data_IF_746332181054
#
_entry.id   IF_746332181054
#
_cell.length_a   1.000
_cell.length_b   1.000
_cell.length_c   1.000
_cell.angle_alpha   90.00
_cell.angle_beta   90.00
_cell.angle_gamma   90.00
#
_symmetry.space_group_name_H-M   'P 1'
#
loop_
_entity.id
_entity.type
_entity.pdbx_description
1 polymer ?
#
# COMPACT_ATOMS: atom_id res chain seq x y z
N UNK A 1 -25.02 60.69 19.45
CA UNK A 1 -24.53 61.05 18.76
C UNK A 1 -24.18 59.63 18.21
N UNK A 2 -25.26 58.34 17.31
CA UNK A 2 -24.56 57.08 17.27
C UNK A 2 -24.48 57.29 15.79
N UNK A 3 -23.50 56.61 15.22
CA UNK A 3 -22.73 56.82 13.42
C UNK A 3 -23.23 54.96 13.52
N UNK A 4 -24.16 54.49 12.47
CA UNK A 4 -24.17 53.17 12.28
C UNK A 4 -23.32 53.06 10.90
N UNK A 5 -22.52 51.86 11.19
CA UNK A 5 -21.74 51.46 10.23
C UNK A 5 -22.57 50.44 9.53
N UNK A 6 -22.34 50.80 8.13
CA UNK A 6 -23.00 49.59 6.91
C UNK A 6 -22.25 48.16 6.65
N UNK A 7 -22.31 46.97 7.47
CA UNK A 7 -21.68 45.83 6.63
C UNK A 7 -21.92 45.84 5.49
N UNK A 8 -21.36 45.76 4.32
CA UNK A 8 -20.96 45.01 2.99
C UNK A 8 -20.90 43.74 3.27
N UNK A 9 -22.03 42.44 3.41
CA UNK A 9 -22.00 41.48 2.63
C UNK A 9 -21.64 40.97 1.72
N UNK A 10 -20.01 40.52 1.47
CA UNK A 10 -19.44 39.65 0.38
C UNK A 10 -20.34 38.66 0.50
N UNK A 11 -21.22 38.01 -0.94
CA UNK A 11 -21.26 36.89 -1.18
C UNK A 11 -20.22 36.18 -2.00
N UNK A 12 -19.74 35.27 -0.80
CA UNK A 12 -18.36 33.87 -1.15
C UNK A 12 -19.82 33.27 -2.38
N UNK A 13 -19.73 33.00 -3.93
CA UNK A 13 -19.67 32.08 -4.48
C UNK A 13 -19.52 30.98 -4.25
N UNK A 14 -19.91 29.68 -3.92
CA UNK A 14 -19.51 28.51 -3.96
C UNK A 14 -19.50 28.29 -5.39
N UNK A 15 -18.19 28.22 -6.01
CA UNK A 15 -18.11 27.36 -7.20
C UNK A 15 -17.27 26.30 -6.75
N UNK A 16 -18.15 25.26 -6.41
CA UNK A 16 -18.01 23.52 -6.12
C UNK A 16 -17.66 23.36 -7.93
N UNK A 17 -16.81 23.16 -8.46
CA UNK A 17 -16.10 22.54 -9.24
C UNK A 17 -15.60 21.32 -8.78
N UNK A 18 -16.35 20.16 -9.41
CA UNK A 18 -16.06 18.81 -9.03
C UNK A 18 -15.15 18.68 -10.39
N UNK A 19 -14.10 18.39 -9.82
CA UNK A 19 -13.15 17.94 -11.14
C UNK A 19 -13.16 16.11 -11.18
N UNK A 20 -14.17 15.87 -11.81
CA UNK A 20 -14.59 14.83 -12.12
C UNK A 20 -13.94 13.75 -13.45
N UNK A 21 -12.97 14.59 -14.24
CA UNK A 21 -12.33 14.31 -14.82
C UNK A 21 -10.93 13.97 -15.38
N UNK A 22 -10.88 12.86 -14.74
CA UNK A 22 -9.28 12.21 -14.39
C UNK A 22 -9.34 10.71 -14.42
N UNK A 23 -10.10 9.73 -13.96
CA UNK A 23 -10.55 8.76 -13.86
C UNK A 23 -10.88 8.09 -14.89
N UNK A 24 -11.55 8.22 -15.92
CA UNK A 24 -11.91 7.84 -17.39
C UNK A 24 -10.65 7.34 -18.18
N UNK A 25 -9.66 7.77 -17.96
CA UNK A 25 -8.76 7.51 -19.12
C UNK A 25 -7.81 6.50 -19.12
N UNK A 26 -7.07 5.75 -17.63
CA UNK A 26 -6.24 5.25 -17.23
C UNK A 26 -7.03 3.48 -17.14
N UNK A 27 -8.36 3.70 -17.21
CA UNK A 27 -8.88 2.66 -17.02
C UNK A 27 -9.31 1.97 -18.30
N UNK A 28 -9.32 2.90 -18.97
CA UNK A 28 -9.34 2.73 -20.83
C UNK A 28 -8.21 1.96 -21.41
N UNK A 29 -6.88 2.99 -20.72
CA UNK A 29 -5.68 2.29 -21.18
C UNK A 29 -5.43 0.76 -20.34
N UNK A 30 -5.80 0.72 -19.67
CA UNK A 30 -5.47 -0.45 -18.56
C UNK A 30 -6.08 -1.87 -19.57
N UNK A 31 -8.04 -1.57 -19.71
CA UNK A 31 -8.74 -2.40 -20.70
C UNK A 31 -8.05 -2.84 -21.96
N UNK A 32 -7.46 -1.64 -22.92
CA UNK A 32 -7.10 -1.57 -23.92
C UNK A 32 -6.03 -2.96 -24.02
N UNK A 33 -4.89 -2.52 -22.66
CA UNK A 33 -3.60 -3.39 -22.73
C UNK A 33 -3.94 -4.77 -22.22
N UNK A 34 -5.25 -5.08 -21.61
CA UNK A 34 -5.40 -6.57 -21.46
C UNK A 34 -6.24 -6.78 -22.88
N UNK A 35 -6.77 -6.54 -23.40
CA UNK A 35 -7.38 -6.94 -24.73
C UNK A 35 -6.42 -7.04 -25.55
N UNK A 36 -5.02 -6.14 -25.68
CA UNK A 36 -3.92 -6.45 -26.56
C UNK A 36 -3.33 -7.73 -26.20
N UNK A 37 -3.21 -8.41 -24.63
CA UNK A 37 -2.59 -9.42 -24.45
C UNK A 37 -3.47 -10.64 -25.19
N UNK A 38 -4.65 -10.21 -24.97
CA UNK A 38 -5.71 -11.40 -25.31
C UNK A 38 -5.95 -11.88 -26.56
N UNK A 39 -5.47 -10.82 -27.65
CA UNK A 39 -5.54 -10.95 -29.08
C UNK A 39 -4.07 -11.48 -29.48
N UNK A 40 -2.79 -11.79 -29.06
CA UNK A 40 -2.00 -12.08 -29.16
C UNK A 40 -1.64 -13.64 -28.91
N UNK A 41 -2.63 -14.22 -28.35
CA UNK A 41 -2.62 -15.23 -27.93
C UNK A 41 -3.10 -16.75 -29.00
N UNK A 42 -3.24 -16.04 -30.26
CA UNK A 42 -3.93 -16.79 -31.14
C UNK A 42 -3.21 -16.74 -32.61
N UNK A 43 -1.81 -16.13 -32.68
CA UNK A 43 -1.28 -16.34 -34.12
C UNK A 43 0.22 -16.71 -33.68
N UNK A 44 0.95 -17.64 -34.20
CA UNK A 44 2.15 -17.74 -34.39
C UNK A 44 3.08 -18.63 -33.71
N UNK A 45 3.46 -19.56 -33.31
CA UNK A 45 4.87 -20.49 -33.08
C UNK A 45 5.98 -19.71 -33.36
N UNK A 46 6.88 -18.75 -33.03
CA UNK A 46 8.46 -18.31 -33.45
C UNK A 46 8.48 -17.46 -33.11
N UNK A 47 9.42 -16.88 -31.85
CA UNK A 47 9.98 -16.10 -30.55
C UNK A 47 8.83 -15.80 -29.69
N UNK A 48 9.75 -16.29 -28.51
CA UNK A 48 9.51 -16.06 -27.12
C UNK A 48 10.00 -14.88 -26.99
N UNK A 49 8.84 -13.87 -27.07
CA UNK A 49 9.09 -12.64 -26.81
C UNK A 49 9.06 -12.70 -24.86
N UNK A 50 9.79 -12.62 -23.96
CA UNK A 50 9.27 -12.66 -22.82
C UNK A 50 8.58 -11.51 -22.53
N UNK A 51 7.48 -11.53 -21.83
CA UNK A 51 6.14 -10.66 -21.54
C UNK A 51 7.26 -9.89 -20.29
N UNK A 52 7.35 -8.28 -20.32
CA UNK A 52 7.73 -7.85 -19.29
C UNK A 52 7.01 -8.14 -18.24
N UNK A 53 6.05 -8.36 -18.04
CA UNK A 53 4.95 -8.30 -16.76
C UNK A 53 3.67 -9.34 -17.39
N UNK A 54 3.60 -9.75 -15.98
CA UNK A 54 2.69 -11.34 -15.44
C UNK A 54 1.36 -10.80 -14.32
N UNK A 55 0.31 -10.87 -14.72
CA UNK A 55 -1.06 -11.05 -14.01
C UNK A 55 -1.11 -11.98 -12.88
N UNK A 56 -0.99 -11.71 -11.40
CA UNK A 56 -0.94 -12.70 -10.74
C UNK A 56 -2.43 -12.24 -9.89
N UNK A 57 -2.85 -13.52 -8.96
CA UNK A 57 -4.48 -13.67 -8.35
C UNK A 57 -4.11 -13.33 -6.81
N UNK A 58 -2.59 -12.71 -6.44
CA UNK A 58 -2.26 -12.71 -5.26
C UNK A 58 -1.36 -11.39 -5.22
N UNK A 59 -1.40 -10.12 -4.42
CA UNK A 59 -0.45 -9.10 -4.58
C UNK A 59 1.15 -10.08 -4.11
N UNK A 60 2.01 -9.42 -5.29
CA UNK A 60 3.19 -9.90 -4.99
C UNK A 60 4.14 -9.21 -3.96
N UNK A 61 3.57 -9.82 -2.48
CA UNK A 61 3.81 -8.86 -1.16
C UNK A 61 4.82 -9.90 -0.91
N UNK A 62 5.92 -9.80 -0.49
CA UNK A 62 7.22 -10.79 0.37
C UNK A 62 7.32 -9.72 1.66
N UNK A 63 7.37 -11.06 2.95
CA UNK A 63 7.68 -10.25 4.14
C UNK A 63 9.20 -10.60 4.33
N UNK A 64 9.64 -9.47 4.96
CA UNK A 64 11.15 -8.85 4.95
C UNK A 64 11.73 -9.08 6.65
N UNK A 65 12.79 -9.70 6.68
CA UNK A 65 13.61 -9.30 7.68
C UNK A 65 13.63 -7.79 8.34
N UNK A 66 14.09 -7.71 9.32
CA UNK A 66 13.90 -5.51 9.73
C UNK A 66 15.23 -5.23 9.19
N UNK A 67 16.28 -5.81 8.63
CA UNK A 67 17.55 -5.71 8.56
C UNK A 67 17.00 -5.21 6.59
N UNK A 68 16.50 -6.11 6.11
CA UNK A 68 16.10 -6.45 4.53
C UNK A 68 15.04 -4.76 4.46
N UNK A 69 14.15 -4.71 5.60
CA UNK A 69 13.47 -3.27 5.50
C UNK A 69 13.99 -2.50 5.14
N UNK A 70 14.78 -2.16 6.41
CA UNK A 70 15.18 -1.17 6.42
C UNK A 70 16.76 -0.63 5.33
N UNK A 71 16.85 -1.26 4.70
CA UNK A 71 17.94 -1.08 3.60
C UNK A 71 17.11 -1.00 2.27
N UNK A 72 16.10 -1.71 2.06
CA UNK A 72 14.78 -1.35 0.79
C UNK A 72 14.49 0.17 1.33
N UNK A 73 13.78 0.10 2.40
CA UNK A 73 13.64 2.29 3.09
C UNK A 73 14.99 3.10 2.62
N UNK A 74 15.97 2.58 2.67
CA UNK A 74 17.06 3.61 2.11
C UNK A 74 17.15 3.92 0.56
N UNK A 75 16.53 3.47 0.22
CA UNK A 75 16.49 3.51 -1.70
C UNK A 75 14.92 4.74 -1.89
N UNK A 76 14.27 4.87 -0.78
CA UNK A 76 12.65 5.98 -0.98
C UNK A 76 13.81 7.10 -0.49
N UNK A 77 14.73 7.34 0.13
CA UNK A 77 15.29 8.61 -0.27
C UNK A 77 16.66 8.66 -1.08
N UNK A 78 17.23 8.02 -2.22
CA UNK A 78 17.98 8.08 -2.65
C UNK A 78 17.89 8.31 -3.85
N UNK A 79 18.69 8.80 -4.98
CA UNK A 79 18.69 9.80 -5.48
C UNK A 79 17.89 9.53 -6.73
N UNK A 80 16.56 8.54 -7.14
CA UNK A 80 15.62 8.62 -7.74
C UNK A 80 14.80 9.22 -7.36
N UNK A 81 14.47 9.36 -6.08
CA UNK A 81 13.25 10.11 -5.35
C UNK A 81 13.13 11.29 -5.41
N UNK A 82 15.05 11.39 -4.85
CA UNK A 82 15.58 13.10 -4.87
C UNK A 82 15.16 13.47 -6.36
N UNK A 83 15.45 12.84 -7.69
CA UNK A 83 15.32 13.90 -8.69
C UNK A 83 13.99 13.79 -9.27
N UNK A 84 12.55 13.32 -8.81
CA UNK A 84 11.30 13.29 -9.03
C UNK A 84 10.79 14.50 -7.69
N UNK A 85 11.20 14.26 -6.79
CA UNK A 85 11.41 15.29 -5.71
C UNK A 85 11.45 16.53 -6.42
N UNK A 86 12.99 16.77 -7.02
CA UNK A 86 13.09 18.05 -7.43
C UNK A 86 12.70 18.62 -8.96
N UNK A 87 12.05 17.98 -9.84
CA UNK A 87 11.49 18.19 -11.17
C UNK A 87 10.04 18.12 -11.26
N UNK A 88 9.27 19.17 -10.91
CA UNK A 88 7.88 19.38 -10.72
C UNK A 88 7.37 19.50 -12.34
N UNK A 89 8.07 19.47 -12.91
CA UNK A 89 7.67 19.95 -13.97
C UNK A 89 8.03 18.92 -15.53
N UNK A 90 8.75 17.80 -14.80
CA UNK A 90 8.87 16.68 -15.79
C UNK A 90 7.57 15.71 -15.34
N UNK A 91 7.46 15.32 -13.84
CA UNK A 91 7.05 14.42 -13.15
C UNK A 91 5.26 15.10 -12.47
N UNK A 92 4.87 16.36 -13.07
CA UNK A 92 4.11 17.09 -12.29
C UNK A 92 4.28 17.35 -10.84
N UNK A 93 3.38 18.94 -9.96
CA UNK A 93 3.84 18.95 -8.81
C UNK A 93 3.25 18.00 -7.94
N UNK A 94 2.02 17.18 -8.05
CA UNK A 94 1.57 16.52 -7.22
C UNK A 94 2.58 15.00 -6.55
N UNK A 95 2.99 14.55 -7.69
CA UNK A 95 4.38 13.32 -7.96
C UNK A 95 5.28 13.99 -7.17
N UNK A 96 5.96 15.12 -7.93
CA UNK A 96 7.01 15.87 -6.86
C UNK A 96 6.65 15.88 -5.54
N UNK A 97 5.80 16.67 -5.24
CA UNK A 97 5.39 16.54 -3.82
C UNK A 97 4.76 15.23 -2.75
N UNK A 98 4.54 14.28 -3.49
CA UNK A 98 4.21 12.68 -2.83
C UNK A 98 5.99 11.89 -2.75
N UNK A 99 6.75 12.71 -3.95
CA UNK A 99 8.21 11.87 -3.57
C UNK A 99 8.86 13.09 -2.97
N UNK A 100 8.93 13.84 -2.32
CA UNK A 100 8.89 15.24 -0.99
C UNK A 100 8.50 14.42 0.35
N UNK A 101 7.35 13.88 0.41
CA UNK A 101 6.83 12.72 1.32
C UNK A 101 7.24 11.67 1.98
N UNK A 102 7.42 10.82 0.59
CA UNK A 102 7.79 9.53 0.56
C UNK A 102 9.43 9.46 1.40
N UNK A 103 10.29 10.41 0.58
CA UNK A 103 11.43 10.99 0.94
C UNK A 103 11.71 11.27 2.54
N UNK A 104 11.04 12.22 3.55
CA UNK A 104 10.72 12.34 4.80
C UNK A 104 10.15 11.04 5.29
N UNK A 105 9.50 10.56 4.99
CA UNK A 105 8.67 9.09 6.08
C UNK A 105 10.16 7.99 5.99
N UNK A 106 10.38 7.82 4.87
CA UNK A 106 11.74 6.89 4.86
C UNK A 106 12.75 7.51 5.41
N UNK A 107 13.58 8.29 5.72
CA UNK A 107 14.41 9.20 6.23
C UNK A 107 14.61 9.27 7.93
N UNK A 108 12.74 9.29 7.95
CA UNK A 108 12.53 9.31 9.59
C UNK A 108 12.93 7.53 10.33
N UNK A 109 12.31 7.07 9.47
CA UNK A 109 12.44 5.53 10.01
C UNK A 109 13.38 5.23 9.69
N UNK A 110 14.66 5.60 8.97
CA UNK A 110 15.65 4.54 9.02
C UNK A 110 16.94 5.36 10.03
N UNK A 111 16.25 6.26 11.04
CA UNK A 111 16.82 6.59 12.23
C UNK A 111 16.27 6.11 13.39
N UNK A 112 14.78 5.29 13.13
CA UNK A 112 14.02 5.01 14.52
C UNK A 112 14.49 3.47 14.83
N UNK A 113 15.01 3.57 15.93
CA UNK A 113 15.87 2.20 16.84
C UNK A 113 14.29 1.73 17.00
N UNK A 114 13.31 2.22 17.41
CA UNK A 114 11.88 0.99 17.79
C UNK A 114 11.65 -0.06 17.18
N UNK A 115 11.90 -1.38 17.63
CA UNK A 115 11.41 -2.11 17.64
C UNK A 115 10.42 -2.94 18.80
N UNK A 116 9.13 -3.33 18.34
CA UNK A 116 8.29 -4.30 18.93
C UNK A 116 8.99 -5.56 18.91
N UNK A 117 8.90 -6.60 19.95
CA UNK A 117 8.68 -8.20 19.24
C UNK A 117 7.68 -8.73 18.60
N UNK A 118 6.76 -8.03 18.20
CA UNK A 118 4.92 -8.20 17.04
C UNK A 118 5.35 -7.28 15.64
N UNK A 119 6.75 -6.80 15.63
CA UNK A 119 6.80 -5.82 14.28
C UNK A 119 6.86 -6.93 13.24
N UNK A 120 6.20 -6.63 11.91
CA UNK A 120 6.52 -7.78 11.00
C UNK A 120 6.20 -6.49 10.07
N UNK A 121 7.25 -6.87 8.73
CA UNK A 121 7.64 -5.52 7.63
C UNK A 121 7.59 -6.49 6.45
N UNK A 122 7.17 -5.36 5.16
CA UNK A 122 6.32 -6.35 3.79
C UNK A 122 6.95 -5.38 2.73
N UNK A 123 7.04 -5.81 1.65
CA UNK A 123 7.46 -5.24 0.25
C UNK A 123 6.66 -5.84 -0.61
N UNK A 124 5.78 -4.43 -1.29
CA UNK A 124 5.11 -5.16 -2.92
C UNK A 124 6.25 -4.32 -3.60
N UNK A 125 6.55 -5.67 -4.22
CA UNK A 125 7.41 -5.81 -5.59
C UNK A 125 7.26 -5.89 -6.77
N UNK A 126 8.07 -5.19 -7.31
CA UNK A 126 7.83 -5.63 -8.94
C UNK A 126 8.81 -5.77 -9.69
N UNK A 127 8.74 -6.93 -10.05
CA UNK A 127 10.41 -7.70 -9.80
C UNK A 127 11.39 -7.81 -8.89
N UNK A 128 12.47 -7.19 -9.00
CA UNK A 128 13.29 -7.09 -8.01
C UNK A 128 13.35 -5.36 -7.61
N UNK A 129 12.33 -4.94 -8.18
CA UNK A 129 12.48 -3.62 -7.40
C UNK A 129 11.05 -2.86 -6.22
N UNK A 130 11.44 -2.71 -4.90
CA UNK A 130 10.16 -2.51 -4.06
C UNK A 130 9.86 -1.00 -4.19
N UNK A 131 8.33 -1.41 -4.57
CA UNK A 131 7.25 -0.06 -4.85
C UNK A 131 6.57 0.05 -3.60
N UNK A 132 6.39 -0.73 -3.09
CA UNK A 132 6.04 -0.37 -1.38
C UNK A 132 6.52 -0.97 -0.05
N UNK A 133 6.34 0.22 1.28
CA UNK A 133 6.96 -1.03 2.24
C UNK A 133 5.84 -0.60 3.22
N UNK A 134 5.64 -1.63 3.88
CA UNK A 134 4.72 -1.83 4.92
C UNK A 134 5.28 -2.54 6.35
N UNK A 135 5.17 -1.53 7.50
CA UNK A 135 5.44 -2.08 9.20
C UNK A 135 4.02 -1.92 9.67
N UNK A 136 4.14 -3.34 10.09
CA UNK A 136 2.53 -3.63 11.36
C UNK A 136 2.96 -3.93 12.56
N UNK A 137 1.97 -4.01 13.86
CA UNK A 137 2.10 -4.32 14.77
C UNK A 137 1.33 -5.52 15.11
N UNK A 138 1.23 -6.14 15.51
CA UNK A 138 0.47 -7.32 16.60
C UNK A 138 -0.78 -5.89 16.90
N UNK A 139 -2.27 -6.66 17.15
CA UNK A 139 -3.14 -5.78 17.73
C UNK A 139 -3.29 -6.01 19.56
N UNK A 140 -3.98 -5.14 19.87
CA UNK A 140 -4.32 -4.59 21.35
C UNK A 140 -5.58 -5.02 21.50
N UNK A 141 -6.13 -4.55 23.23
CA UNK A 141 -7.12 -4.56 23.52
C UNK A 141 -7.71 -3.02 22.84
N UNK A 142 -8.84 -2.91 22.30
CA UNK A 142 -9.41 -1.48 22.17
C UNK A 142 -9.50 -0.63 23.39
N UNK A 143 -9.94 -1.11 24.70
CA UNK A 143 -9.92 -0.19 25.65
C UNK A 143 -8.82 0.39 26.08
N UNK A 144 -7.67 -0.27 25.91
CA UNK A 144 -6.33 -0.02 26.78
C UNK A 144 -5.06 1.08 26.05
N UNK A 145 -6.18 1.45 24.97
CA UNK A 145 -5.62 2.66 24.11
C UNK A 145 -7.03 3.50 23.48
N UNK A 146 -8.18 3.20 23.49
CA UNK A 146 -8.86 4.35 23.16
C UNK A 146 -9.50 4.76 24.20
N UNK A 147 -9.45 6.40 24.10
CA UNK A 147 -10.66 7.22 24.92
C UNK A 147 -11.69 6.94 24.80
N UNK A 148 -12.34 7.11 26.03
CA UNK A 148 -13.63 7.57 25.84
C UNK A 148 -14.85 6.16 25.24
N UNK A 149 -15.90 6.39 25.07
CA UNK A 149 -16.57 5.27 24.69
C UNK A 149 -17.43 5.51 23.04
N UNK A 150 -16.61 5.71 22.63
CA UNK A 150 -16.73 6.45 21.10
C UNK A 150 -17.12 5.07 20.29
N UNK A 151 -15.33 4.35 19.95
CA UNK A 151 -14.97 3.22 19.68
C UNK A 151 -16.29 1.90 20.26
N UNK A 152 -17.04 2.20 21.00
CA UNK A 152 -17.76 0.69 21.09
C UNK A 152 -19.03 1.17 20.04
N UNK A 153 -19.58 2.31 20.34
CA UNK A 153 -20.38 2.28 18.89
C UNK A 153 -20.42 2.50 17.91
N UNK A 154 -18.77 2.71 17.22
CA UNK A 154 -18.21 2.23 16.03
C UNK A 154 -18.25 1.13 15.92
N UNK A 155 -17.88 0.48 16.64
CA UNK A 155 -17.22 -1.33 16.96
C UNK A 155 -18.01 -2.12 17.69
N UNK A 156 -19.69 -2.59 17.48
CA UNK A 156 -20.24 -2.95 18.68
C UNK A 156 -19.67 -4.59 18.50
N UNK A 157 -19.80 -5.09 20.01
CA UNK A 157 -18.95 -6.29 20.01
C UNK A 157 -17.78 -6.79 19.72
N UNK A 158 -16.64 -5.89 19.23
CA UNK A 158 -15.39 -5.65 18.71
C UNK A 158 -14.68 -5.35 19.88
N UNK A 159 -13.54 -5.96 20.35
CA UNK A 159 -12.88 -5.27 22.17
C UNK A 159 -11.61 -5.66 21.30
N UNK A 160 -10.85 -5.94 20.08
CA UNK A 160 -9.64 -6.08 19.93
C UNK A 160 -8.67 -5.39 18.54
N UNK A 161 -8.39 -4.99 18.31
CA UNK A 161 -7.58 -4.72 16.92
C UNK A 161 -6.98 -5.69 16.71
N UNK A 162 -6.99 -6.32 15.23
CA UNK A 162 -5.79 -7.61 14.93
C UNK A 162 -4.28 -7.01 14.81
N UNK A 163 -4.52 -6.18 13.84
CA UNK A 163 -2.91 -5.28 13.70
C UNK A 163 -2.86 -3.76 13.95
N UNK A 164 -1.98 -3.33 13.97
CA UNK A 164 -1.70 -1.55 13.58
C UNK A 164 -0.50 -1.26 12.35
N UNK A 165 -1.10 -0.68 11.78
CA UNK A 165 -0.51 0.44 10.42
C UNK A 165 0.64 1.34 11.06
N UNK A 166 1.61 0.59 11.30
CA UNK A 166 2.63 1.71 11.65
C UNK A 166 3.57 2.30 11.02
N UNK A 167 3.96 2.06 9.86
CA UNK A 167 4.78 2.84 8.96
C UNK A 167 4.29 2.14 7.78
N UNK A 168 4.07 2.74 6.31
CA UNK A 168 3.83 2.62 5.43
C UNK A 168 4.21 3.84 4.10
N UNK A 169 5.21 2.69 3.10
CA UNK A 169 5.85 4.42 2.33
C UNK A 169 5.92 3.23 0.71
N UNK A 170 5.28 4.66 0.23
CA UNK A 170 5.19 4.20 -1.26
C UNK A 170 5.70 5.05 -2.28
N UNK A 171 6.12 4.06 -3.69
CA UNK A 171 6.67 5.10 -4.65
C UNK A 171 5.66 6.02 -5.53
N UNK A 172 6.21 7.17 -5.74
CA UNK A 172 5.46 7.99 -5.89
C UNK A 172 4.97 7.95 -7.28
N UNK A 173 5.59 6.95 -7.95
CA UNK A 173 5.15 6.77 -9.67
C UNK A 173 3.95 5.63 -9.93
N UNK A 174 4.45 4.97 -8.26
CA UNK A 174 3.16 3.31 -8.14
C UNK A 174 1.76 3.88 -7.76
N UNK A 175 0.63 3.92 -8.28
CA UNK A 175 -0.51 4.06 -7.77
C UNK A 175 -0.70 2.43 -6.70
N UNK A 176 -2.00 3.00 -6.17
CA UNK A 176 -2.25 1.94 -5.41
C UNK A 176 -1.15 0.92 -4.77
N UNK A 177 -0.40 1.06 -4.80
CA UNK A 177 0.99 0.20 -3.74
C UNK A 177 0.74 0.27 -2.61
N UNK A 178 -0.14 1.47 -1.60
CA UNK A 178 -0.24 1.66 -0.44
C UNK A 178 -1.93 0.36 0.10
N UNK A 179 -2.46 0.92 -0.88
CA UNK A 179 -3.86 -0.14 -0.80
C UNK A 179 -3.90 -1.84 -0.70
N UNK A 180 -3.01 -2.77 -1.77
CA UNK A 180 -2.55 -3.59 -2.44
C UNK A 180 -1.65 -3.79 -0.93
N UNK A 181 -0.83 -3.26 -0.04
CA UNK A 181 -0.16 -3.54 1.16
C UNK A 181 -1.25 -3.92 2.29
N UNK A 182 -2.45 -2.95 2.44
CA UNK A 182 -3.56 -2.55 3.15
C UNK A 182 -4.31 -4.11 2.94
N UNK A 183 -4.39 -4.54 1.95
CA UNK A 183 -5.32 -5.74 1.58
C UNK A 183 -4.81 -6.84 1.96
N UNK A 184 -3.32 -6.94 1.51
CA UNK A 184 -2.32 -7.72 2.19
C UNK A 184 -2.53 -8.08 3.27
N UNK A 185 -2.47 -6.77 4.45
CA UNK A 185 -2.60 -7.38 6.05
C UNK A 185 -3.42 -7.79 6.09
N UNK A 186 -4.94 -7.40 5.56
CA UNK A 186 -6.29 -8.01 6.02
C UNK A 186 -6.03 -9.16 5.39
N UNK A 187 -5.76 -9.74 4.57
CA UNK A 187 -5.57 -10.88 4.52
C UNK A 187 -5.23 -12.22 5.16
N UNK A 188 -3.68 -11.53 5.89
CA UNK A 188 -3.49 -11.70 6.91
C UNK A 188 -3.87 -11.84 8.22
N UNK A 189 -4.95 -10.97 8.30
CA UNK A 189 -5.71 -10.93 9.65
C UNK A 189 -7.11 -12.05 9.62
N UNK A 190 -7.40 -11.79 8.27
CA UNK A 190 -8.59 -13.09 7.95
C UNK A 190 -10.05 -12.51 8.16
N UNK A 191 -10.72 -12.96 9.01
CA UNK A 191 -12.40 -12.85 8.83
C UNK A 191 -12.32 -12.02 9.79
N UNK A 192 -11.74 -12.09 10.98
CA UNK A 192 -12.13 -10.77 11.84
C UNK A 192 -11.08 -9.42 12.31
N UNK A 193 -10.58 -9.11 10.68
CA UNK A 193 -9.71 -8.16 10.46
C UNK A 193 -9.94 -6.86 11.20
N UNK A 194 -9.41 -5.96 11.81
CA UNK A 194 -9.70 -4.58 12.63
C UNK A 194 -8.43 -4.24 12.64
N UNK A 195 -8.18 -3.13 12.14
CA UNK A 195 -6.81 -2.84 11.52
C UNK A 195 -6.91 -1.10 12.26
N UNK A 196 -6.01 -0.75 12.93
CA UNK A 196 -5.63 0.52 13.74
C UNK A 196 -4.74 1.10 13.18
N UNK A 197 -4.83 2.25 12.05
CA UNK A 197 -3.91 3.69 11.98
C UNK A 197 -3.93 4.82 12.70
N UNK A 198 -2.59 5.39 12.47
CA UNK A 198 -2.56 6.65 13.13
C UNK A 198 -1.55 7.49 12.09
N UNK A 199 -2.64 8.23 11.36
CA UNK A 199 -2.42 9.06 10.19
C UNK A 199 -1.40 10.21 10.34
N UNK A 200 -0.02 10.49 10.23
CA UNK A 200 0.74 11.07 10.60
C UNK A 200 0.62 12.83 10.23
N UNK A 201 -0.60 13.17 8.93
CA UNK A 201 -0.82 14.05 8.59
C UNK A 201 -1.96 13.91 7.87
N UNK A 202 -2.77 15.36 7.56
CA UNK A 202 -4.00 15.68 7.32
C UNK A 202 -4.45 15.02 6.02
N UNK A 203 -3.21 14.51 5.25
CA UNK A 203 -3.57 13.88 3.88
C UNK A 203 -3.99 12.26 3.92
N UNK A 204 -2.86 11.65 4.55
CA UNK A 204 -2.92 10.25 5.00
C UNK A 204 -4.47 9.80 5.64
N UNK A 205 -5.06 10.93 6.36
CA UNK A 205 -6.18 11.00 7.32
C UNK A 205 -7.04 10.60 6.00
N UNK A 206 -7.08 11.33 5.34
CA UNK A 206 -8.09 11.64 4.16
C UNK A 206 -8.11 10.56 3.22
N UNK A 207 -6.63 9.75 3.11
CA UNK A 207 -6.86 8.58 2.61
C UNK A 207 -7.30 7.58 2.78
N UNK A 208 -7.36 7.41 4.38
CA UNK A 208 -7.52 6.55 5.13
C UNK A 208 -9.21 6.69 5.39
N UNK A 209 -9.70 7.68 5.38
CA UNK A 209 -11.31 8.05 5.40
C UNK A 209 -11.47 7.40 3.74
N UNK A 210 -11.02 7.29 2.95
CA UNK A 210 -11.23 7.06 1.82
C UNK A 210 -11.65 5.90 1.47
N UNK A 211 -10.66 4.92 2.16
CA UNK A 211 -10.51 3.63 2.20
C UNK A 211 -11.48 2.81 3.20
N UNK A 212 -11.89 3.21 3.98
CA UNK A 212 -13.30 3.18 5.04
C UNK A 212 -12.54 3.14 6.71
N UNK A 213 -11.56 3.63 6.75
CA UNK A 213 -11.24 3.85 7.92
C UNK A 213 -12.50 5.13 9.24
N UNK A 214 -12.57 4.38 9.91
CA UNK A 214 -13.36 5.16 10.68
C UNK A 214 -12.32 6.06 12.40
N UNK A 215 -12.72 7.14 12.06
CA UNK A 215 -12.39 7.99 13.38
C UNK A 215 -12.55 7.62 14.75
N UNK A 216 -11.92 7.00 15.62
CA UNK A 216 -12.30 6.33 17.33
C UNK A 216 -11.86 7.64 18.51
N UNK A 217 -11.00 8.47 17.88
CA UNK A 217 -10.22 10.11 18.49
C UNK A 217 -9.68 10.40 17.56
N UNK A 218 -9.27 11.79 18.53
CA UNK A 218 -8.25 12.79 17.46
C UNK A 218 -7.15 12.12 16.75
N UNK A 219 -6.55 11.24 17.13
CA UNK A 219 -5.47 10.32 16.71
C UNK A 219 -5.26 9.14 16.13
N UNK A 220 -6.43 8.45 16.57
CA UNK A 220 -6.56 7.08 16.34
C UNK A 220 -8.36 6.69 14.84
N UNK A 221 -7.34 5.70 14.50
CA UNK A 221 -8.46 5.38 13.35
C UNK A 221 -8.83 4.29 13.04
N UNK A 222 -9.74 3.53 12.80
CA UNK A 222 -10.02 2.21 12.75
C UNK A 222 -10.74 1.89 11.39
N UNK A 223 -10.32 0.69 10.64
CA UNK A 223 -10.90 -0.26 9.75
C UNK A 223 -11.53 -1.44 9.99
N UNK A 224 -12.80 -1.77 9.76
CA UNK A 224 -13.44 -2.61 9.81
C UNK A 224 -13.69 -2.95 8.84
N UNK A 225 -13.56 -3.83 7.70
CA UNK A 225 -13.74 -4.01 6.01
C UNK A 225 -15.07 -4.74 6.48
N UNK A 226 -15.78 -5.30 7.14
CA UNK A 226 -17.23 -5.97 6.89
C UNK A 226 -17.94 -4.86 7.36
N UNK A 227 -18.05 -3.42 7.66
CA UNK A 227 -18.67 -2.04 7.66
C UNK A 227 -18.49 -1.83 6.30
N UNK A 228 -18.05 -1.63 5.31
CA UNK A 228 -17.65 -1.13 3.99
C UNK A 228 -17.34 -2.32 2.81
N UNK A 229 -18.58 -2.87 2.46
CA UNK A 229 -18.41 -3.97 1.58
C UNK A 229 -18.51 -3.35 -0.04
N UNK A 230 -19.01 -1.65 -0.17
CA UNK A 230 -18.20 -0.91 -1.48
C UNK A 230 -16.67 -0.50 -1.31
N UNK A 231 -15.91 -0.99 -0.16
CA UNK A 231 -14.08 -1.00 -0.73
C UNK A 231 -13.63 -2.26 -0.33
N UNK A 232 -14.13 -3.08 0.51
CA UNK A 232 -13.44 -4.22 0.37
C UNK A 232 -14.81 -5.60 0.69
N UNK A 233 -14.10 -6.93 0.11
CA UNK A 233 -14.92 -7.96 -0.29
C UNK A 233 -14.39 -8.98 -0.29
N UNK A 234 -14.99 -10.08 0.22
CA UNK A 234 -14.44 -11.20 -0.46
C UNK A 234 -14.24 -11.99 -1.18
N UNK A 235 -13.03 -12.16 -1.61
CA UNK A 235 -12.93 -13.10 -2.95
C UNK A 235 -13.22 -14.80 -2.97
N UNK A 236 -13.13 -15.02 -4.36
CA UNK A 236 -13.39 -16.90 -4.02
C UNK A 236 -12.59 -17.84 -3.35
N UNK A 237 -11.49 -16.94 -2.80
CA UNK A 237 -10.53 -18.24 -1.92
C UNK A 237 -11.13 -17.63 -0.27
N UNK A 238 -12.33 -16.65 0.14
CA UNK A 238 -12.95 -16.52 1.51
C UNK A 238 -11.84 -15.28 1.72
N UNK A 239 -10.62 -14.65 0.66
CA UNK A 239 -9.69 -13.42 1.56
C UNK A 239 -10.29 -11.95 1.04
N UNK A 240 -9.71 -11.41 1.57
CA UNK A 240 -10.01 -9.70 1.75
C UNK A 240 -9.44 -9.08 0.44
N UNK A 241 -10.39 -8.51 -0.53
CA UNK A 241 -9.95 -7.48 -1.42
C UNK A 241 -10.63 -6.62 -1.62
N UNK A 242 -10.14 -5.44 -2.15
CA UNK A 242 -10.96 -4.44 -2.68
C UNK A 242 -11.61 -4.13 -3.81
N UNK A 243 -12.95 -4.07 -3.19
CA UNK A 243 -14.17 -4.28 -4.19
C UNK A 243 -13.97 -3.48 -5.78
N UNK A 244 -13.71 -2.01 -5.82
CA UNK A 244 -13.41 -1.38 -6.84
C UNK A 244 -12.42 -1.48 -7.76
N UNK A 245 -11.36 -2.66 -7.87
CA UNK A 245 -10.32 -3.27 -8.27
C UNK A 245 -10.59 -4.43 -8.54
N UNK A 246 -9.64 -4.64 -9.86
CA UNK A 246 -9.67 -6.06 -10.04
C UNK A 246 -8.59 -7.04 -9.63
N UNK A 247 -9.22 -7.79 -9.40
CA UNK A 247 -8.65 -9.19 -8.44
C UNK A 247 -7.36 -10.20 -9.05
N UNK A 248 -6.77 -9.75 -9.77
CA UNK A 248 -5.46 -9.45 -10.41
C UNK A 248 -3.75 -8.12 -10.31
N UNK A 249 -3.14 -8.97 -9.94
CA UNK A 249 -2.07 -7.60 -9.87
C UNK A 249 -0.90 -8.09 -10.50
N UNK A 250 -0.53 -6.98 -10.88
CA UNK A 250 0.74 -6.74 -12.19
C UNK A 250 1.76 -7.02 -11.37
N UNK A 251 2.82 -8.43 -11.80
CA UNK A 251 3.63 -8.10 -11.35
C UNK A 251 4.98 -8.58 -12.27
N UNK A 252 5.91 -8.35 -12.23
CA UNK A 252 7.11 -8.08 -13.05
C UNK A 252 7.90 -9.20 -13.65
N UNK A 253 7.69 -9.92 -14.66
CA UNK A 253 8.08 -11.70 -15.36
C UNK A 253 9.48 -11.17 -14.42
N UNK A 254 9.83 -12.26 -13.63
CA UNK A 254 11.55 -12.75 -13.63
C UNK A 254 11.73 -13.13 -15.07
N UNK A 255 12.95 -12.55 -15.60
CA UNK A 255 14.26 -12.85 -16.68
C UNK A 255 14.16 -14.57 -15.76
N UNK A 256 14.23 -15.37 -17.00
CA UNK A 256 14.29 -16.97 -16.58
C UNK A 256 15.55 -16.80 -16.41
N UNK A 257 16.46 -16.50 -15.87
CA UNK A 257 17.95 -16.59 -15.89
C UNK A 257 18.00 -17.28 -14.63
N UNK A 258 18.63 -18.97 -15.14
CA UNK A 258 19.38 -19.41 -14.41
C UNK A 258 18.69 -20.02 -12.70
N UNK A 259 17.35 -21.29 -12.27
CA UNK A 259 17.81 -21.79 -11.76
C UNK A 259 18.92 -23.29 -12.83
N UNK A 260 19.90 -22.54 -12.62
CA UNK A 260 20.82 -23.35 -12.58
C UNK A 260 22.00 -24.26 -11.28
N UNK A 261 21.48 -25.04 -11.06
CA UNK A 261 22.28 -26.08 -10.65
C UNK A 261 23.17 -25.92 -8.91
N UNK A 262 21.87 -25.84 -8.00
CA UNK A 262 23.07 -26.20 -6.12
C UNK A 262 23.88 -27.13 -6.42
N UNK A 263 25.37 -26.95 -6.04
CA UNK A 263 26.27 -28.16 -6.47
C UNK A 263 25.61 -29.09 -5.64
N UNK A 264 25.60 -30.60 -6.37
CA UNK A 264 25.71 -31.54 -5.66
C UNK A 264 26.72 -31.84 -4.92
N UNK A 265 26.64 -31.41 -3.65
CA UNK A 265 27.94 -31.76 -2.56
C UNK A 265 27.88 -33.32 -2.99
N UNK A 266 28.76 -34.27 -3.41
CA UNK A 266 29.21 -35.59 -3.51
C UNK A 266 29.79 -35.55 -1.59
N UNK A 267 29.02 -36.28 -0.74
CA UNK A 267 29.73 -37.21 0.08
C UNK A 267 30.40 -37.97 -0.51
N UNK A 268 31.55 -37.83 -0.38
CA UNK A 268 32.91 -38.89 -0.59
C UNK A 268 33.30 -39.73 0.81
N UNK A 269 32.29 -40.87 0.66
CA UNK A 269 32.35 -42.08 1.38
C UNK A 269 34.34 -42.02 2.03
N UNK A 270 34.96 -41.68 2.59
CA UNK A 270 36.12 -42.43 3.48
C UNK A 270 35.79 -43.41 3.97
N UNK A 271 35.70 -44.90 3.65
CA UNK A 271 37.25 -45.84 4.47
C UNK A 271 38.03 -45.61 4.02
N UNK A 272 38.64 -45.63 5.55
CA UNK A 272 40.02 -46.26 5.67
C UNK A 272 40.03 -46.08 7.37
N UNK A 273 40.09 -47.90 7.92
CA UNK A 273 41.15 -48.73 7.68
C UNK A 273 42.45 -48.22 8.29
N UNK A 274 42.58 -48.75 9.95
CA UNK A 274 43.45 -49.05 11.14
C UNK A 274 43.33 -48.60 12.09
#
# INVERSE_FOLDING_TARGET
MYGRIHGSSSQFSNDSHADEAGYSADSHSFLQALENIHLESNSHAGSSSSRAYSLLDRPPVVELSKRSFAEQAKAYHGDEIKHIAANPQEYSPHISDKAKRTKKVAKKYGTTQYDTANARYFSYQLGNKSVGLLRTEGGFAMRDVFAGEQWRKSFPGRNEVTSTVDLQIVHPLVDNAGDILLEHQLRLDGDNALLHSRPANREARARSLQLGFVDVDDDNMVLDPTQHPEKWIKNRDDEWQRADKPGLYLSKAEDSVSQSEAPRVQSEDEHDFM
#
